data_IF_991323401630
#
_entry.id   IF_991323401630
#
_cell.length_a   1.000
_cell.length_b   1.000
_cell.length_c   1.000
_cell.angle_alpha   90.00
_cell.angle_beta   90.00
_cell.angle_gamma   90.00
#
_symmetry.space_group_name_H-M   'P 1'
#
loop_
_entity.id
_entity.type
_entity.pdbx_description
1 polymer ?
#
# COMPACT_ATOMS: atom_id res chain seq x y z
N UNK A 1 -28.00 -7.80 -4.68
CA UNK A 1 -27.17 -8.19 -5.70
C UNK A 1 -26.73 -9.43 -7.21
N UNK A 2 -27.75 -9.63 -7.74
CA UNK A 2 -28.20 -10.08 -9.02
C UNK A 2 -27.79 -10.17 -10.01
N UNK A 3 -28.16 -8.77 -10.24
CA UNK A 3 -26.78 -7.59 -11.06
C UNK A 3 -26.57 -6.36 -10.45
N UNK A 4 -25.22 -6.60 -10.35
CA UNK A 4 -24.11 -5.45 -9.53
C UNK A 4 -24.16 -3.69 -10.55
N UNK A 5 -24.56 -3.76 -11.43
CA UNK A 5 -24.51 -2.91 -12.32
C UNK A 5 -25.91 -1.93 -12.19
N UNK A 6 -26.88 -2.13 -11.65
CA UNK A 6 -27.99 -1.50 -11.68
C UNK A 6 -27.75 0.11 -11.20
N UNK A 7 -28.50 0.77 -10.56
CA UNK A 7 -28.88 2.13 -9.85
C UNK A 7 -29.17 1.71 -8.40
N UNK A 8 -29.15 0.52 -7.86
CA UNK A 8 -29.29 0.60 -6.83
C UNK A 8 -28.47 0.65 -5.98
N UNK A 9 -29.01 1.32 -4.40
CA UNK A 9 -27.54 2.14 -3.71
C UNK A 9 -25.92 1.66 -3.11
N UNK A 10 -26.16 -0.01 -3.46
CA UNK A 10 -25.27 -1.35 -3.10
C UNK A 10 -24.47 -1.44 -4.49
N UNK A 11 -25.15 -1.01 -5.52
CA UNK A 11 -24.23 -1.09 -7.02
C UNK A 11 -23.04 -0.40 -7.08
N UNK A 12 -21.88 -1.29 -8.36
CA UNK A 12 -21.23 -0.37 -8.63
C UNK A 12 -21.20 1.19 -8.96
N UNK A 13 -20.20 2.14 -8.46
CA UNK A 13 -20.43 3.46 -9.37
C UNK A 13 -19.71 3.72 -10.46
N UNK A 14 -19.97 2.74 -11.34
CA UNK A 14 -19.33 2.84 -12.78
C UNK A 14 -19.09 3.78 -13.47
N UNK A 15 -20.21 5.12 -13.37
CA UNK A 15 -20.25 6.14 -14.06
C UNK A 15 -18.51 7.14 -13.32
N UNK A 16 -18.55 6.99 -12.15
CA UNK A 16 -17.39 7.41 -11.12
C UNK A 16 -15.83 6.93 -11.96
N UNK A 17 -16.30 5.63 -12.10
CA UNK A 17 -14.73 4.76 -12.38
C UNK A 17 -14.32 4.87 -13.92
N UNK A 18 -15.41 5.64 -14.67
CA UNK A 18 -14.68 5.69 -15.88
C UNK A 18 -14.42 7.49 -15.78
N UNK A 19 -15.07 8.15 -15.56
CA UNK A 19 -14.20 9.72 -15.12
C UNK A 19 -12.80 9.64 -14.67
N UNK A 20 -12.80 9.08 -13.57
CA UNK A 20 -11.57 8.77 -12.54
C UNK A 20 -10.58 8.44 -13.86
N UNK A 21 -11.03 7.23 -14.42
CA UNK A 21 -9.88 6.16 -15.07
C UNK A 21 -9.80 7.50 -16.05
N UNK A 22 -10.16 7.68 -17.26
CA UNK A 22 -10.19 8.54 -18.32
C UNK A 22 -9.31 9.78 -17.58
N UNK A 23 -9.67 10.60 -16.49
CA UNK A 23 -8.52 12.07 -16.34
C UNK A 23 -7.42 11.04 -15.45
N UNK A 24 -7.35 10.08 -14.75
CA UNK A 24 -6.14 9.57 -14.64
C UNK A 24 -4.94 9.42 -15.20
N UNK A 25 -5.87 8.49 -16.47
CA UNK A 25 -5.25 7.99 -17.36
C UNK A 25 -4.37 9.46 -18.45
N UNK A 26 -5.10 10.11 -18.91
CA UNK A 26 -4.67 11.17 -19.63
C UNK A 26 -3.28 12.18 -18.61
N UNK A 27 -3.58 12.13 -17.24
CA UNK A 27 -2.63 12.39 -16.56
C UNK A 27 -1.30 11.72 -16.63
N UNK A 28 -1.13 10.55 -16.49
CA UNK A 28 -0.34 10.11 -17.21
C UNK A 28 0.45 9.60 -18.04
N UNK A 29 -0.41 9.49 -18.89
CA UNK A 29 0.18 9.33 -20.83
C UNK A 29 0.76 11.01 -21.01
N UNK A 30 -0.11 12.00 -21.11
CA UNK A 30 0.12 13.08 -21.57
C UNK A 30 0.94 14.02 -20.03
N UNK A 31 0.42 14.80 -19.34
CA UNK A 31 1.41 15.67 -18.35
C UNK A 31 2.50 14.83 -17.68
N UNK A 32 2.43 13.85 -17.31
CA UNK A 32 3.26 13.17 -16.28
C UNK A 32 4.63 12.76 -16.91
N UNK A 33 4.37 12.73 -18.88
CA UNK A 33 5.37 11.81 -19.20
C UNK A 33 6.16 12.51 -19.40
N UNK A 34 7.21 11.56 -18.75
CA UNK A 34 8.52 11.65 -18.91
C UNK A 34 9.07 12.77 -17.68
N UNK A 35 8.04 12.93 -17.09
CA UNK A 35 8.38 13.98 -15.74
C UNK A 35 8.72 12.95 -14.43
N UNK A 36 10.04 12.92 -14.28
CA UNK A 36 10.65 12.65 -12.77
C UNK A 36 11.44 13.52 -11.85
N UNK A 37 10.59 13.17 -10.88
CA UNK A 37 10.92 14.22 -9.75
C UNK A 37 12.41 14.49 -9.80
N UNK A 38 13.25 15.84 -9.17
CA UNK A 38 14.64 15.87 -8.76
C UNK A 38 14.89 14.25 -8.15
N UNK A 39 16.12 13.86 -8.49
CA UNK A 39 16.64 12.65 -7.55
C UNK A 39 17.38 12.96 -6.23
N UNK A 40 16.89 12.67 -5.31
CA UNK A 40 17.71 13.10 -3.91
C UNK A 40 18.10 12.06 -2.77
N UNK A 41 19.09 11.51 -2.39
CA UNK A 41 19.30 10.68 -1.59
C UNK A 41 17.88 10.52 -0.24
N UNK A 42 17.98 9.83 0.13
CA UNK A 42 16.60 9.69 1.12
C UNK A 42 16.89 9.33 2.33
N UNK A 43 16.24 10.00 3.50
CA UNK A 43 16.56 10.69 4.14
C UNK A 43 16.55 9.02 5.52
N UNK A 44 16.13 7.67 4.97
CA UNK A 44 16.84 6.44 5.70
C UNK A 44 18.35 6.32 5.50
N UNK A 45 19.35 6.83 4.18
CA UNK A 45 20.63 6.64 4.88
C UNK A 45 21.33 6.59 5.71
N UNK A 46 20.76 7.30 6.88
CA UNK A 46 21.42 7.35 8.27
C UNK A 46 21.14 6.33 8.84
N UNK A 47 20.07 5.26 8.94
CA UNK A 47 19.82 4.14 9.68
C UNK A 47 18.42 4.44 10.30
N UNK A 48 17.77 5.70 9.85
CA UNK A 48 16.90 6.96 10.84
C UNK A 48 15.34 5.34 10.31
N UNK A 49 14.37 5.07 11.55
CA UNK A 49 13.69 4.36 11.33
C UNK A 49 12.30 5.26 11.48
N UNK A 50 11.26 4.68 10.66
CA UNK A 50 10.22 5.32 10.31
C UNK A 50 9.48 5.96 11.38
N UNK A 51 9.05 7.27 11.65
CA UNK A 51 8.89 7.83 12.58
C UNK A 51 7.33 7.39 12.71
N UNK A 52 6.49 7.11 13.83
CA UNK A 52 4.79 6.73 14.27
C UNK A 52 4.55 8.37 14.55
N UNK A 53 3.24 8.25 14.28
CA UNK A 53 2.88 9.59 15.18
C UNK A 53 2.45 9.21 16.92
N UNK A 54 2.25 10.19 17.39
CA UNK A 54 2.23 9.88 18.85
C UNK A 54 0.74 9.20 19.34
N UNK A 55 -0.29 9.03 18.75
CA UNK A 55 -1.24 7.82 18.26
C UNK A 55 -0.91 6.67 18.51
N UNK A 56 0.07 6.41 17.43
CA UNK A 56 0.48 5.08 17.24
C UNK A 56 1.92 4.46 17.27
N UNK A 57 2.56 5.21 18.27
CA UNK A 57 4.15 5.41 18.77
C UNK A 57 3.97 4.30 19.89
N UNK A 58 2.89 4.26 21.14
CA UNK A 58 2.28 3.19 21.59
C UNK A 58 2.12 1.52 21.41
N UNK A 59 1.95 1.72 20.06
CA UNK A 59 1.35 0.18 19.12
C UNK A 59 2.16 -0.79 19.30
N UNK A 60 2.10 -2.06 19.52
CA UNK A 60 3.36 -2.80 19.90
C UNK A 60 3.13 -3.42 18.29
N UNK A 61 4.68 -3.30 18.09
CA UNK A 61 4.83 -4.06 16.32
C UNK A 61 4.87 -5.43 16.69
N UNK A 62 4.16 -6.81 16.31
CA UNK A 62 4.20 -7.58 15.74
C UNK A 62 4.52 -8.47 14.32
N UNK A 63 6.06 -7.92 13.88
CA UNK A 63 6.88 -8.53 13.01
C UNK A 63 6.59 -9.94 13.12
N UNK A 64 5.90 -10.55 11.95
CA UNK A 64 5.69 -11.91 11.54
C UNK A 64 7.07 -12.42 11.68
N UNK A 65 7.61 -12.77 12.93
CA UNK A 65 8.96 -13.72 12.94
C UNK A 65 8.69 -15.44 12.29
N UNK A 66 8.27 -15.72 12.12
CA UNK A 66 7.18 -17.38 11.63
C UNK A 66 6.87 -18.51 12.92
N UNK A 67 6.16 -19.70 12.66
CA UNK A 67 6.42 -20.32 13.37
C UNK A 67 7.19 -20.96 14.06
N UNK A 68 8.15 -21.82 13.13
CA UNK A 68 9.10 -22.34 13.63
C UNK A 68 10.47 -21.79 14.10
N UNK A 69 10.41 -20.26 14.25
CA UNK A 69 11.60 -19.59 14.26
C UNK A 69 12.80 -20.13 15.63
N UNK A 70 11.66 -20.56 16.68
CA UNK A 70 12.35 -21.24 17.80
C UNK A 70 12.69 -22.61 18.18
N UNK A 71 12.29 -23.68 16.56
CA UNK A 71 12.47 -24.68 16.98
C UNK A 71 13.85 -25.16 16.73
N UNK A 72 14.15 -26.24 18.13
CA UNK A 72 15.23 -26.62 18.25
C UNK A 72 14.88 -28.38 18.00
N UNK A 73 16.20 -28.64 17.28
CA UNK A 73 16.27 -30.31 16.67
C UNK A 73 17.05 -30.78 18.19
N UNK A 74 16.34 -31.58 18.53
CA UNK A 74 17.04 -32.75 19.89
C UNK A 74 17.44 -33.60 18.37
N UNK A 75 18.30 -33.81 18.13
CA UNK A 75 19.01 -35.09 17.55
C UNK A 75 19.41 -36.02 18.97
N UNK A 76 18.58 -37.14 18.95
CA UNK A 76 19.50 -38.39 20.22
C UNK A 76 19.73 -39.16 19.12
N UNK A 77 21.08 -39.11 19.97
CA UNK A 77 22.88 -40.16 19.41
C UNK A 77 22.07 -41.51 18.51
#
# INVERSE_FOLDING_TARGET
>A
LLNPMGEDDDDFEVQYMIDRNTGTAFCIADYSHNEIPEQKLDSFIINDEPLYSEETAGDSIHPLIGSAARATIITKN
#
